data_IF_008921445782
#
_entry.id   IF_008921445782
#
_cell.length_a   1.000
_cell.length_b   1.000
_cell.length_c   1.000
_cell.angle_alpha   90.00
_cell.angle_beta   90.00
_cell.angle_gamma   90.00
#
_symmetry.space_group_name_H-M   'P 1'
#
loop_
_entity.id
_entity.type
_entity.pdbx_description
1 polymer ?
#
# COMPACT_ATOMS: atom_id res chain seq x y z
N UNK A 1 23.30 -56.46 -17.91
CA UNK A 1 23.91 -55.71 -18.95
C UNK A 1 22.44 -55.30 -18.77
N UNK A 2 22.17 -54.61 -17.57
CA UNK A 2 20.58 -54.00 -16.83
C UNK A 2 20.82 -52.79 -16.96
N UNK A 3 19.76 -51.96 -17.88
CA UNK A 3 19.76 -50.57 -17.99
C UNK A 3 18.36 -50.19 -17.41
N UNK A 4 18.59 -49.64 -16.26
CA UNK A 4 17.38 -48.54 -15.70
C UNK A 4 17.22 -47.29 -16.21
N UNK A 5 16.25 -47.14 -16.65
CA UNK A 5 15.23 -46.57 -17.42
C UNK A 5 14.92 -45.20 -16.19
N UNK A 6 15.38 -44.37 -15.88
CA UNK A 6 15.38 -43.32 -14.76
C UNK A 6 13.96 -42.46 -15.64
N UNK A 7 12.07 -42.23 -14.88
CA UNK A 7 11.76 -41.64 -15.55
C UNK A 7 11.30 -40.25 -14.75
N UNK A 8 11.58 -39.38 -15.19
CA UNK A 8 11.09 -38.48 -14.27
C UNK A 8 9.99 -37.32 -14.62
N UNK A 9 9.61 -37.66 -13.10
CA UNK A 9 8.11 -36.75 -12.88
C UNK A 9 8.20 -35.24 -13.34
N UNK A 10 7.66 -34.79 -14.13
CA UNK A 10 7.59 -33.32 -14.23
C UNK A 10 6.11 -33.03 -13.35
N UNK A 11 6.79 -32.43 -12.47
CA UNK A 11 5.57 -31.81 -11.63
C UNK A 11 5.21 -30.57 -12.21
N UNK A 12 3.82 -30.28 -12.89
CA UNK A 12 3.20 -29.44 -13.28
C UNK A 12 2.81 -28.26 -11.99
N UNK A 13 3.31 -27.04 -11.96
CA UNK A 13 2.92 -26.08 -10.81
C UNK A 13 1.93 -25.41 -11.66
N UNK A 14 0.83 -25.73 -11.02
CA UNK A 14 -0.32 -24.65 -11.46
C UNK A 14 0.04 -23.29 -11.15
N UNK A 15 0.00 -22.45 -11.83
CA UNK A 15 0.23 -20.81 -12.00
C UNK A 15 -1.47 -20.44 -11.03
N UNK A 16 -0.78 -19.48 -10.24
CA UNK A 16 -1.91 -18.78 -9.54
C UNK A 16 -2.91 -17.98 -9.62
N UNK A 17 -4.34 -18.37 -9.60
CA UNK A 17 -5.18 -17.40 -10.74
C UNK A 17 -5.10 -16.24 -11.04
N UNK A 18 -5.21 -15.71 -11.87
CA UNK A 18 -5.73 -14.09 -12.33
C UNK A 18 -6.22 -13.11 -11.11
N UNK A 19 -6.11 -11.78 -10.81
CA UNK A 19 -7.14 -11.64 -10.16
C UNK A 19 -8.19 -10.63 -10.83
N UNK A 20 -9.26 -10.90 -9.83
CA UNK A 20 -10.53 -10.36 -10.31
C UNK A 20 -10.59 -8.60 -11.07
N UNK A 21 -10.91 -8.64 -12.08
CA UNK A 21 -11.10 -7.49 -12.98
C UNK A 21 -12.07 -6.44 -11.76
N UNK A 22 -11.88 -5.12 -11.58
CA UNK A 22 -12.38 -4.25 -11.27
C UNK A 22 -13.29 -3.15 -11.86
N UNK A 23 -14.32 -3.33 -11.29
CA UNK A 23 -15.37 -2.26 -12.36
C UNK A 23 -15.63 -1.22 -11.73
N UNK A 24 -15.12 0.11 -12.89
CA UNK A 24 -15.18 1.21 -12.37
C UNK A 24 -16.61 1.36 -12.55
N UNK A 25 -17.41 2.41 -11.23
CA UNK A 25 -18.36 3.14 -10.89
C UNK A 25 -18.06 4.39 -11.07
N UNK A 26 -18.53 5.43 -12.15
CA UNK A 26 -17.79 6.63 -11.73
C UNK A 26 -18.67 7.35 -10.74
N UNK A 27 -17.84 8.60 -10.39
CA UNK A 27 -18.26 9.31 -9.38
C UNK A 27 -18.42 10.26 -9.90
N UNK A 28 -19.86 11.31 -9.52
CA UNK A 28 -20.21 12.83 -9.91
C UNK A 28 -19.57 13.55 -8.55
N UNK A 29 -18.61 14.16 -9.08
CA UNK A 29 -18.38 15.54 -7.95
C UNK A 29 -18.17 16.81 -8.58
N UNK A 30 -18.61 17.74 -7.23
CA UNK A 30 -19.13 19.06 -7.89
C UNK A 30 -17.77 19.49 -7.11
N UNK A 31 -16.50 20.64 -8.29
CA UNK A 31 -15.68 21.24 -8.48
C UNK A 31 -15.45 22.45 -7.06
N UNK A 32 -14.74 23.00 -6.38
CA UNK A 32 -14.36 24.12 -5.71
C UNK A 32 -12.77 23.76 -6.18
N UNK A 33 -12.57 25.48 -6.85
CA UNK A 33 -11.35 25.42 -7.52
C UNK A 33 -10.51 26.28 -6.03
N UNK A 34 -9.78 26.23 -5.37
CA UNK A 34 -8.67 26.93 -4.96
C UNK A 34 -7.28 26.42 -4.73
N UNK A 35 -6.56 26.70 -6.14
CA UNK A 35 -5.20 26.45 -6.35
C UNK A 35 -4.01 27.47 -4.73
N UNK A 36 -3.75 26.65 -4.22
CA UNK A 36 -2.21 26.79 -3.42
C UNK A 36 -1.59 26.27 -3.61
N UNK A 37 -0.42 26.50 -4.23
CA UNK A 37 0.82 25.84 -4.21
C UNK A 37 1.65 26.14 -2.71
N UNK A 38 1.82 24.91 -2.23
CA UNK A 38 2.30 24.19 -1.34
C UNK A 38 3.53 23.21 -1.39
N UNK A 39 4.77 24.28 -0.62
CA UNK A 39 5.94 23.30 -1.11
C UNK A 39 5.75 22.16 -0.39
N UNK A 40 5.74 20.99 -1.06
CA UNK A 40 5.53 19.65 -0.35
C UNK A 40 7.18 19.29 -0.06
N UNK A 41 7.55 18.54 0.65
CA UNK A 41 8.80 17.59 1.06
C UNK A 41 8.76 16.29 1.64
N UNK A 42 9.82 15.62 1.77
CA UNK A 42 9.87 14.04 1.94
C UNK A 42 10.69 13.65 3.00
N UNK A 43 10.51 13.42 4.30
CA UNK A 43 11.71 12.75 5.44
C UNK A 43 12.16 11.54 4.90
N UNK A 44 13.59 11.64 3.57
CA UNK A 44 14.38 10.30 3.56
C UNK A 44 15.27 10.58 4.94
N UNK A 45 14.75 8.87 5.17
CA UNK A 45 15.89 8.29 6.22
C UNK A 45 16.98 7.20 5.44
N UNK A 46 17.00 7.18 4.16
CA UNK A 46 18.57 6.81 3.54
C UNK A 46 19.21 7.30 2.35
N UNK A 47 20.41 7.18 2.38
CA UNK A 47 20.96 8.36 1.20
C UNK A 47 20.81 8.77 -0.09
N UNK A 48 20.84 9.71 0.44
CA UNK A 48 20.14 10.71 -0.34
C UNK A 48 19.93 12.22 0.72
N UNK A 49 21.22 12.67 0.10
CA UNK A 49 21.27 14.49 0.53
C UNK A 49 20.34 14.95 1.64
N UNK A 50 21.36 14.99 2.90
CA UNK A 50 21.09 16.00 3.81
C UNK A 50 21.26 17.28 3.38
N UNK A 51 20.49 18.13 2.87
CA UNK A 51 20.49 19.72 3.69
C UNK A 51 19.50 20.45 2.90
N UNK A 52 18.04 20.28 3.04
CA UNK A 52 16.85 21.92 3.27
C UNK A 52 16.11 22.00 4.10
N UNK A 53 16.30 22.25 5.64
CA UNK A 53 15.19 22.24 6.33
C UNK A 53 15.20 24.13 6.09
N UNK A 54 13.94 24.34 5.61
CA UNK A 54 12.97 25.50 6.59
C UNK A 54 11.50 25.53 6.83
N UNK A 55 10.96 25.72 5.94
CA UNK A 55 9.19 25.78 6.06
C UNK A 55 8.57 24.55 5.00
N UNK A 56 8.23 23.61 5.04
CA UNK A 56 7.11 22.39 4.35
C UNK A 56 6.32 21.66 5.23
N UNK A 57 5.65 20.90 5.07
CA UNK A 57 4.97 20.24 5.76
C UNK A 57 5.33 18.51 5.07
N UNK A 58 5.79 18.09 5.63
CA UNK A 58 5.64 16.63 5.48
C UNK A 58 5.15 15.45 4.85
N UNK A 59 5.85 15.07 3.24
CA UNK A 59 4.81 14.56 2.31
C UNK A 59 3.74 13.41 3.20
N UNK A 60 4.47 12.87 4.06
CA UNK A 60 3.83 11.56 4.99
C UNK A 60 2.26 12.43 5.47
N UNK A 61 3.00 13.34 6.34
CA UNK A 61 2.03 14.11 6.84
C UNK A 61 0.42 15.01 6.69
N UNK A 62 0.60 15.59 4.97
CA UNK A 62 -0.39 15.90 4.05
C UNK A 62 -1.05 14.02 3.41
N UNK A 63 -0.14 13.45 3.69
CA UNK A 63 -0.81 12.35 3.09
C UNK A 63 -1.32 10.97 4.56
N UNK A 64 -1.46 11.40 5.76
CA UNK A 64 -2.12 10.64 6.85
C UNK A 64 -3.41 10.44 6.78
N UNK A 65 -4.16 9.91 6.96
CA UNK A 65 -5.29 9.42 6.93
C UNK A 65 -5.99 9.84 7.99
N UNK A 66 -5.68 10.09 9.39
CA UNK A 66 -5.73 10.13 10.72
C UNK A 66 -7.18 10.83 10.75
N UNK A 67 -7.19 11.84 10.02
CA UNK A 67 -8.32 12.75 10.16
C UNK A 67 -9.41 12.56 9.55
N UNK A 68 -9.75 11.20 8.84
CA UNK A 68 -10.86 10.84 8.10
C UNK A 68 -11.33 9.58 8.53
N UNK A 69 -10.97 9.46 9.74
CA UNK A 69 -11.49 8.00 10.86
C UNK A 69 -11.82 8.50 12.37
N UNK A 70 -12.83 8.46 12.77
CA UNK A 70 -12.86 8.32 14.57
C UNK A 70 -12.36 7.10 14.70
N UNK A 71 -11.68 7.28 16.09
CA UNK A 71 -11.08 5.97 16.89
C UNK A 71 -12.46 5.50 17.93
N UNK A 72 -12.69 4.10 18.01
CA UNK A 72 -13.57 3.40 18.85
C UNK A 72 -12.65 3.12 19.85
N UNK A 73 -12.13 2.24 19.81
CA UNK A 73 -10.99 2.27 20.62
C UNK A 73 -9.31 1.67 20.63
N UNK A 74 -8.08 2.22 21.61
CA UNK A 74 -6.75 1.59 21.07
C UNK A 74 -6.31 0.92 21.85
N UNK A 75 -5.65 -0.10 21.18
CA UNK A 75 -4.54 -0.60 22.09
C UNK A 75 -3.68 -0.92 21.73
N UNK A 76 -2.71 -1.37 21.85
CA UNK A 76 -1.01 -1.44 22.37
C UNK A 76 -0.17 -1.01 21.08
N UNK A 77 -1.10 -1.99 19.99
CA UNK A 77 -0.34 -1.96 18.90
C UNK A 77 -1.23 -1.84 17.32
N UNK A 78 -2.41 -1.00 17.93
CA UNK A 78 -3.09 -0.54 16.75
C UNK A 78 -4.38 0.42 17.18
N UNK A 79 -5.50 1.08 16.23
CA UNK A 79 -6.33 1.22 16.92
C UNK A 79 -7.33 0.80 16.37
N UNK A 80 -8.56 0.58 16.82
CA UNK A 80 -10.00 0.10 16.51
C UNK A 80 -10.66 1.95 15.77
N UNK A 81 -11.05 1.70 14.65
CA UNK A 81 -11.06 2.89 14.15
C UNK A 81 -13.02 2.72 13.36
N UNK A 82 -13.42 3.73 12.23
CA UNK A 82 -14.39 3.66 11.58
C UNK A 82 -13.97 5.32 10.59
N UNK A 83 -14.47 4.96 9.69
CA UNK A 83 -13.88 5.87 8.24
C UNK A 83 -15.00 6.57 8.59
N UNK A 84 -14.66 7.72 8.10
CA UNK A 84 -15.47 9.01 8.44
C UNK A 84 -16.75 8.89 7.50
N UNK A 85 -16.39 8.50 6.28
CA UNK A 85 -17.88 8.56 4.88
C UNK A 85 -18.27 6.64 5.46
N UNK A 86 -17.96 5.83 6.20
CA UNK A 86 -18.61 4.86 6.65
C UNK A 86 -18.43 4.10 8.13
N UNK A 87 -19.38 4.04 8.62
CA UNK A 87 -19.12 3.76 10.35
C UNK A 87 -19.99 2.77 10.68
N UNK A 88 -20.15 1.63 9.53
CA UNK A 88 -20.87 0.50 10.39
C UNK A 88 -19.58 -0.31 9.59
N UNK A 89 -18.00 0.06 9.19
CA UNK A 89 -16.96 -1.21 8.98
C UNK A 89 -16.14 -0.77 9.89
N UNK A 90 -15.87 -1.69 11.04
CA UNK A 90 -14.39 -1.04 11.89
C UNK A 90 -12.90 -1.97 11.06
N UNK A 91 -12.53 -0.88 10.88
CA UNK A 91 -10.99 -1.76 10.96
C UNK A 91 -9.85 -1.48 11.96
N UNK A 92 -9.11 -1.92 12.09
CA UNK A 92 -7.55 -1.81 12.65
C UNK A 92 -6.53 -1.08 11.67
N UNK A 93 -6.28 -0.02 12.28
CA UNK A 93 -5.53 1.02 11.97
C UNK A 93 -4.08 1.16 12.64
N UNK A 94 -2.77 0.79 11.98
CA UNK A 94 -1.87 0.47 12.30
C UNK A 94 -0.99 1.45 11.35
N UNK A 95 0.38 0.98 11.88
CA UNK A 95 1.52 2.43 10.83
C UNK A 95 3.29 1.32 11.29
N UNK A 96 3.82 1.23 10.11
CA UNK A 96 5.03 0.90 10.08
C UNK A 96 5.46 -0.42 10.62
N UNK A 97 6.02 -0.32 11.88
CA UNK A 97 6.67 -2.29 12.37
C UNK A 97 4.92 -2.62 13.48
N UNK A 98 4.47 -1.57 13.95
CA UNK A 98 3.21 -2.08 14.70
C UNK A 98 2.22 -3.67 13.97
N UNK A 99 2.30 -3.21 12.81
CA UNK A 99 1.54 -4.10 11.95
C UNK A 99 1.94 -5.50 12.43
N UNK A 100 3.11 -5.88 12.40
CA UNK A 100 3.70 -6.99 12.70
C UNK A 100 3.12 -7.71 14.01
N UNK A 101 3.59 -6.21 15.24
CA UNK A 101 3.18 -6.39 16.67
C UNK A 101 1.52 -6.72 16.59
N UNK A 102 0.82 -6.32 15.87
CA UNK A 102 -0.67 -6.81 16.18
C UNK A 102 -1.23 -7.92 15.61
N UNK A 103 -0.17 -8.57 14.55
CA UNK A 103 -0.82 -9.38 13.31
C UNK A 103 0.11 -10.23 13.54
N UNK A 104 1.09 -10.39 15.22
CA UNK A 104 2.03 -11.65 15.19
C UNK A 104 1.24 -12.98 15.72
N UNK A 105 -0.07 -13.16 16.20
CA UNK A 105 -0.63 -14.48 15.85
C UNK A 105 -1.52 -15.29 14.66
N UNK A 106 -1.03 -14.34 13.75
CA UNK A 106 -1.65 -14.59 12.14
C UNK A 106 -0.69 -14.18 11.37
N UNK A 107 0.68 -14.43 11.87
CA UNK A 107 1.90 -14.19 11.31
C UNK A 107 2.46 -15.94 11.08
N UNK A 108 2.93 -16.07 9.82
CA UNK A 108 3.69 -16.97 9.66
C UNK A 108 5.21 -17.09 9.73
N UNK A 109 5.58 -17.87 11.16
CA UNK A 109 7.03 -17.08 11.80
C UNK A 109 7.80 -17.79 10.74
N UNK A 110 7.73 -18.87 9.62
CA UNK A 110 8.97 -19.72 8.79
C UNK A 110 9.56 -18.40 7.78
N UNK A 111 8.37 -17.48 7.91
CA UNK A 111 8.94 -16.51 6.72
C UNK A 111 9.08 -15.24 7.06
N UNK A 112 11.08 -15.31 6.50
CA UNK A 112 11.66 -14.21 6.93
C UNK A 112 11.20 -12.68 6.41
N UNK A 113 10.92 -11.80 7.04
CA UNK A 113 10.96 -10.14 6.34
C UNK A 113 11.84 -9.68 5.54
N UNK A 114 11.19 -9.90 4.24
CA UNK A 114 11.85 -8.70 3.26
C UNK A 114 11.92 -7.20 3.65
N UNK A 115 13.35 -7.15 3.44
CA UNK A 115 14.19 -5.70 3.45
C UNK A 115 13.02 -4.58 3.42
N UNK A 116 12.64 -4.50 2.58
CA UNK A 116 11.03 -3.44 2.06
C UNK A 116 10.39 -3.41 2.77
N UNK A 117 9.76 -4.37 3.25
CA UNK A 117 8.22 -4.99 3.84
C UNK A 117 8.12 -4.48 5.50
N UNK A 118 9.72 -4.13 5.77
CA UNK A 118 9.32 -4.13 7.30
C UNK A 118 8.42 -2.76 7.61
N UNK A 119 8.46 -1.39 7.54
CA UNK A 119 7.96 -0.53 7.74
C UNK A 119 6.58 -0.14 6.50
N UNK A 120 5.47 -0.35 6.52
CA UNK A 120 4.91 -0.12 5.56
C UNK A 120 4.20 1.37 6.26
N UNK A 121 3.85 2.70 5.53
CA UNK A 121 3.32 3.68 5.99
C UNK A 121 2.48 3.45 7.12
N UNK A 122 1.22 2.99 6.40
CA UNK A 122 -0.69 2.91 7.00
C UNK A 122 -1.05 2.01 6.26
N UNK A 123 -1.51 0.85 7.63
CA UNK A 123 -1.91 -0.25 7.20
C UNK A 123 -3.76 -0.39 7.96
N UNK A 124 -4.74 -0.66 7.21
CA UNK A 124 -5.74 -1.01 7.90
C UNK A 124 -6.14 -2.02 7.54
N UNK A 125 -6.57 -3.17 8.96
CA UNK A 125 -7.23 -4.66 8.94
C UNK A 125 -8.97 -4.88 8.76
N UNK A 126 -9.09 -5.61 8.13
CA UNK A 126 -10.64 -5.49 8.38
C UNK A 126 -10.48 -7.22 8.75
N UNK A 127 -10.81 -7.15 10.34
CA UNK A 127 -10.67 -8.79 11.51
C UNK A 127 -12.09 -9.54 10.45
N UNK A 128 -13.01 -8.83 9.54
CA UNK A 128 -14.43 -9.80 9.48
C UNK A 128 -13.56 -10.39 7.88
N UNK A 129 -13.36 -9.47 7.23
CA UNK A 129 -13.02 -9.89 6.00
C UNK A 129 -11.85 -10.47 5.40
N UNK A 130 -10.79 -10.61 6.48
CA UNK A 130 -9.60 -10.84 6.54
C UNK A 130 -8.97 -10.87 5.69
N UNK A 131 -9.16 -9.11 5.17
CA UNK A 131 -8.30 -8.41 4.50
C UNK A 131 -7.14 -7.15 5.15
N UNK A 132 -5.89 -7.33 4.90
CA UNK A 132 -4.86 -6.42 5.06
C UNK A 132 -4.93 -5.07 4.24
N UNK A 133 -5.32 -4.02 4.24
CA UNK A 133 -4.46 -3.07 3.19
C UNK A 133 -3.45 -1.96 3.75
N UNK A 134 -2.34 -2.56 2.40
CA UNK A 134 -0.77 -1.93 3.11
C UNK A 134 -0.95 -0.70 2.21
N UNK A 135 -0.62 0.22 2.62
CA UNK A 135 -0.44 1.53 2.30
C UNK A 135 0.99 2.13 2.22
N UNK A 136 1.78 2.46 0.72
CA UNK A 136 2.86 2.65 1.16
C UNK A 136 2.82 4.01 0.12
N UNK A 137 3.82 5.27 0.93
CA UNK A 137 4.16 6.56 0.32
C UNK A 137 5.20 6.69 -0.33
N UNK A 138 4.94 7.27 -1.42
CA UNK A 138 6.50 7.56 -2.08
C UNK A 138 6.62 8.65 -2.61
N UNK A 139 7.28 10.00 -2.61
CA UNK A 139 7.36 10.96 -2.88
C UNK A 139 9.10 11.37 -3.10
N UNK A 140 8.89 12.10 -4.52
CA UNK A 140 9.81 12.14 -5.49
C UNK A 140 10.20 13.84 -5.49
N UNK A 141 11.17 14.42 -6.14
CA UNK A 141 11.49 15.91 -6.80
C UNK A 141 12.19 16.07 -7.57
N UNK A 142 13.20 14.92 -7.78
CA UNK A 142 14.50 15.02 -8.65
C UNK A 142 14.93 13.35 -9.07
N UNK A 143 15.39 13.15 -10.35
CA UNK A 143 15.71 11.92 -10.99
C UNK A 143 16.76 11.48 -9.86
N UNK A 144 16.47 10.24 -9.87
CA UNK A 144 17.08 8.89 -8.83
C UNK A 144 16.15 7.85 -8.61
N UNK A 145 16.78 6.75 -8.22
CA UNK A 145 16.49 5.09 -7.66
C UNK A 145 15.14 5.43 -7.63
N UNK A 146 14.39 5.91 -7.51
CA UNK A 146 13.10 6.05 -6.75
C UNK A 146 12.17 5.21 -7.74
N UNK A 147 12.09 5.16 -9.04
CA UNK A 147 11.48 4.62 -9.68
C UNK A 147 11.77 2.94 -9.83
N UNK A 148 12.77 1.98 -9.78
CA UNK A 148 13.21 0.96 -9.02
C UNK A 148 12.41 0.54 -7.67
N UNK A 149 12.22 1.55 -7.16
CA UNK A 149 11.11 1.01 -5.97
C UNK A 149 9.90 0.63 -5.98
N UNK A 150 9.09 1.37 -7.03
CA UNK A 150 8.05 1.08 -7.82
C UNK A 150 7.34 -0.36 -8.59
N UNK A 151 8.91 -0.59 -8.61
CA UNK A 151 8.86 -1.77 -9.50
C UNK A 151 8.79 -3.25 -8.66
N UNK A 152 9.32 -3.15 -7.31
CA UNK A 152 8.91 -4.09 -6.17
C UNK A 152 8.01 -4.49 -6.28
N UNK A 153 6.66 -3.76 -6.06
CA UNK A 153 4.94 -3.81 -6.17
C UNK A 153 4.70 -5.29 -5.45
N UNK A 154 4.80 -5.78 -6.51
CA UNK A 154 4.24 -7.26 -6.72
C UNK A 154 4.75 -8.08 -5.68
N UNK A 155 6.43 -8.21 -5.96
CA UNK A 155 6.90 -8.93 -4.76
C UNK A 155 6.29 -8.81 -3.50
N UNK A 156 6.57 -6.99 -3.04
CA UNK A 156 5.81 -7.03 -1.77
C UNK A 156 4.35 -7.19 -1.65
N UNK A 157 3.47 -7.42 -1.93
CA UNK A 157 2.38 -8.10 -2.03
C UNK A 157 1.95 -9.23 -1.65
N UNK A 158 2.93 -10.24 -2.86
CA UNK A 158 3.31 -11.74 -2.23
C UNK A 158 3.75 -11.62 -1.04
N UNK A 159 4.65 -11.21 -0.55
CA UNK A 159 5.32 -11.67 0.44
C UNK A 159 4.27 -11.05 1.77
N UNK A 160 3.63 -10.24 1.37
CA UNK A 160 2.60 -10.06 2.57
C UNK A 160 1.72 -10.90 2.77
N UNK A 161 1.01 -11.51 1.27
CA UNK A 161 0.32 -12.71 1.61
C UNK A 161 0.92 -14.33 1.63
N UNK A 162 2.27 -13.99 1.46
CA UNK A 162 2.98 -15.25 2.48
C UNK A 162 3.16 -14.93 3.71
N UNK A 163 2.95 -13.56 4.27
CA UNK A 163 3.44 -13.44 5.72
C UNK A 163 2.27 -13.46 6.46
N UNK A 164 1.16 -13.50 5.69
CA UNK A 164 -0.03 -13.44 6.59
C UNK A 164 -1.25 -14.02 6.19
N UNK A 165 -0.71 -15.52 6.36
CA UNK A 165 -1.59 -16.03 5.05
C UNK A 165 -3.35 -16.76 5.36
N UNK A 166 -3.52 -16.40 6.16
CA UNK A 166 -5.05 -16.41 6.72
C UNK A 166 -6.05 -14.88 6.07
N UNK A 167 -4.85 -14.07 5.27
CA UNK A 167 -5.53 -12.78 5.13
C UNK A 167 -5.16 -12.24 3.42
N UNK A 168 -5.98 -11.64 3.10
CA UNK A 168 -5.78 -11.31 1.75
C UNK A 168 -4.70 -9.77 1.64
N UNK A 169 -3.76 -9.68 1.75
CA UNK A 169 -2.68 -8.50 1.44
C UNK A 169 -3.38 -7.67 0.60
N UNK A 170 -4.11 -6.44 -0.02
CA UNK A 170 -3.88 -5.30 -0.78
C UNK A 170 -3.35 -4.48 -0.60
N UNK A 171 -2.03 -4.49 -1.42
CA UNK A 171 -0.47 -3.68 -1.59
C UNK A 171 -0.85 -2.32 -2.33
N UNK A 172 -1.02 -1.15 -2.36
CA UNK A 172 -1.29 0.14 -2.55
C UNK A 172 -0.55 1.35 -2.62
N UNK A 173 0.05 1.87 -3.37
CA UNK A 173 1.20 3.20 -3.52
C UNK A 173 -0.35 4.44 -3.14
N UNK A 174 0.29 5.34 -2.65
CA UNK A 174 0.06 6.51 -2.86
C UNK A 174 1.45 7.92 -3.03
N UNK A 175 1.51 8.13 -4.37
CA UNK A 175 2.19 8.63 -5.48
C UNK A 175 1.95 10.07 -5.39
N UNK A 176 3.50 10.98 -4.90
CA UNK A 176 3.10 12.06 -5.66
C UNK A 176 3.23 11.99 -7.96
N UNK A 177 2.98 13.57 -8.05
CA UNK A 177 2.88 13.68 -9.08
C UNK A 177 4.01 13.93 -10.10
N UNK A 178 4.83 13.90 -9.33
CA UNK A 178 6.38 13.58 -9.75
C UNK A 178 6.61 12.33 -11.10
N UNK A 179 5.89 10.95 -10.40
CA UNK A 179 5.73 9.84 -11.22
C UNK A 179 4.65 10.05 -12.53
N UNK A 180 3.92 10.58 -12.76
CA UNK A 180 2.96 10.71 -13.79
C UNK A 180 4.12 10.87 -14.71
N UNK A 181 4.71 12.30 -14.62
CA UNK A 181 5.67 12.03 -15.87
C UNK A 181 7.65 11.15 -15.83
N UNK A 182 7.86 10.55 -15.01
CA UNK A 182 8.95 10.14 -14.88
C UNK A 182 9.26 8.54 -14.75
N UNK A 183 7.93 8.04 -14.54
CA UNK A 183 7.73 6.30 -14.24
C UNK A 183 6.80 5.61 -15.39
N UNK A 184 6.34 6.01 -16.48
CA UNK A 184 5.58 6.02 -16.93
C UNK A 184 5.25 4.46 -17.54
N UNK A 185 6.38 3.44 -17.98
CA UNK A 185 6.42 2.28 -17.74
C UNK A 185 5.99 1.11 -16.77
N UNK A 186 6.70 1.93 -15.42
CA UNK A 186 6.32 1.67 -14.43
C UNK A 186 5.01 1.89 -14.12
N UNK A 187 4.45 2.73 -14.18
CA UNK A 187 2.99 3.18 -13.64
C UNK A 187 1.87 1.99 -14.83
N UNK A 188 2.49 1.77 -15.94
CA UNK A 188 1.90 0.89 -16.61
C UNK A 188 2.00 -0.45 -16.13
N UNK A 189 3.16 -0.94 -15.79
CA UNK A 189 3.04 -2.54 -15.50
C UNK A 189 2.08 -2.57 -13.46
N UNK A 190 2.15 -0.98 -12.97
CA UNK A 190 1.42 -1.31 -12.17
C UNK A 190 0.20 -1.58 -12.25
N UNK A 191 -0.56 -0.71 -13.38
CA UNK A 191 -2.16 -0.77 -13.70
C UNK A 191 -2.20 -2.44 -14.22
N UNK A 192 -0.97 -3.05 -15.01
CA UNK A 192 -1.43 -4.28 -15.45
C UNK A 192 -1.23 -5.70 -14.31
N UNK A 193 -0.58 -5.68 -13.06
CA UNK A 193 -0.50 -6.37 -11.92
C UNK A 193 -1.63 -6.00 -11.20
N UNK A 194 -2.69 -5.19 -11.45
CA UNK A 194 -3.65 -4.33 -10.82
C UNK A 194 -3.31 -3.66 -8.99
N UNK A 195 -2.07 -3.02 -8.81
CA UNK A 195 -1.82 -2.29 -8.06
C UNK A 195 -2.13 -1.10 -7.90
N UNK A 196 -3.29 -0.57 -6.90
CA UNK A 196 -3.83 0.51 -6.95
C UNK A 196 -2.87 1.74 -6.71
N UNK A 197 -2.85 2.91 -7.45
CA UNK A 197 -2.01 4.17 -7.27
C UNK A 197 -2.77 5.08 -7.03
N UNK A 198 -2.76 5.85 -5.60
CA UNK A 198 -3.52 7.06 -5.64
C UNK A 198 -2.67 8.07 -5.39
N UNK A 199 -3.46 9.60 -5.76
CA UNK A 199 -2.19 10.51 -6.04
C UNK A 199 -2.27 11.38 -5.36
N UNK A 200 -1.63 12.00 -4.17
CA UNK A 200 -1.48 12.22 -2.43
C UNK A 200 -1.54 14.00 -3.15
N UNK A 201 -1.24 14.38 -4.28
CA UNK A 201 -1.46 15.75 -4.30
C UNK A 201 -3.02 16.42 -4.78
N UNK A 202 -3.73 15.00 -5.07
CA UNK A 202 -4.85 15.36 -5.49
C UNK A 202 -5.96 15.89 -4.11
N UNK A 203 -6.83 17.01 -3.77
CA UNK A 203 -7.59 17.06 -2.87
C UNK A 203 -8.21 16.19 -2.69
N UNK A 204 -9.10 15.33 -3.04
CA UNK A 204 -9.50 13.92 -3.29
C UNK A 204 -8.77 12.78 -2.92
N UNK A 205 -7.88 12.28 -2.79
CA UNK A 205 -7.15 11.35 -2.74
C UNK A 205 -7.82 10.29 -1.61
N UNK A 206 -7.73 10.96 -0.52
CA UNK A 206 -7.99 10.50 1.06
C UNK A 206 -9.22 9.64 0.86
N UNK A 207 -10.64 10.60 -0.17
CA UNK A 207 -11.92 9.69 -0.35
C UNK A 207 -11.43 8.86 -0.96
N UNK A 208 -11.34 8.78 -1.93
CA UNK A 208 -10.95 8.13 -3.22
C UNK A 208 -10.28 6.70 -2.52
N UNK A 209 -9.07 6.73 -1.78
CA UNK A 209 -8.39 5.68 -1.23
C UNK A 209 -9.78 5.20 0.04
N UNK A 210 -9.85 5.85 0.39
CA UNK A 210 -11.04 5.04 2.10
C UNK A 210 -12.18 4.72 1.22
N UNK A 211 -12.92 5.32 -0.12
CA UNK A 211 -13.59 4.38 -0.56
C UNK A 211 -12.95 3.23 -1.35
N UNK A 212 -12.09 3.04 -1.74
CA UNK A 212 -11.58 1.58 -2.72
C UNK A 212 -11.59 0.76 -1.07
N UNK A 213 -10.72 1.07 0.07
CA UNK A 213 -10.33 -0.20 1.10
C UNK A 213 -12.06 -0.74 1.49
N UNK A 214 -13.47 0.47 1.94
CA UNK A 214 -14.49 0.44 1.89
C UNK A 214 -15.09 -0.85 0.76
N UNK A 215 -15.14 -0.72 0.07
CA UNK A 215 -15.62 -1.08 -1.65
C UNK A 215 -14.75 -2.49 -1.82
N UNK A 216 -13.53 -2.35 -1.56
CA UNK A 216 -12.93 -3.95 -1.99
C UNK A 216 -13.32 -5.20 -1.83
N UNK A 217 -13.30 -6.07 -2.26
CA UNK A 217 -14.28 -7.43 -2.56
C UNK A 217 -13.31 -8.77 -3.29
#
# INVERSE_FOLDING_TARGET
MSSEQATSQIEVVEQPAKPKKFKKKTLVIVKSTTNKETTIKNKGTGAGGSKTNTNGLPYEELTELNTHYEIKKTHKNGKEIVFNINKDTPFIATKQSNVFKYMDKHMNKSINRAHGCKRPDECFINENTKQIFIIEKKFQQIGGSVCEKIQTAEFKRRHYNKLFPDYDAVYMYCLCDWFKLNCKAELEDLKEINIPVFWGSNETYKEELIYFIINYK
#
